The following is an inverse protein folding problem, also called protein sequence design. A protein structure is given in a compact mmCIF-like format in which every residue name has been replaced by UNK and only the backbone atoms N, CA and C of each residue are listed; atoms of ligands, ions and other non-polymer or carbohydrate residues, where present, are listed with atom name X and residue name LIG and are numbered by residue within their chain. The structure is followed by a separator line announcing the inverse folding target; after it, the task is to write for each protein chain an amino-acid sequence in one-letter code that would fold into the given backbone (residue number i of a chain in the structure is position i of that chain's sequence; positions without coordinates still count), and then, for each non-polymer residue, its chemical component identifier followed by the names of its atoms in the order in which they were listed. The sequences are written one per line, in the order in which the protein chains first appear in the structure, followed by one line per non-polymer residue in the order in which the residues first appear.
data_IF_463417383255
#
_entry.id   IF_463417383255
#
_cell.length_a   1.000
_cell.length_b   1.000
_cell.length_c   1.000
_cell.angle_alpha   90.00
_cell.angle_beta   90.00
_cell.angle_gamma   90.00
#
_symmetry.space_group_name_H-M   'P 1'
#
loop_
_entity.id
_entity.type
_entity.pdbx_description
1 polymer ?
#
# COMPACT_ATOMS: atom_id res chain seq x y z
N UNK A 1 1.22 -14.33 -19.33
CA UNK A 1 0.38 -14.95 -18.44
C UNK A 1 -0.48 -14.10 -17.86
N UNK A 2 -1.77 -15.11 -17.11
CA UNK A 2 -2.93 -14.64 -16.44
C UNK A 2 -2.08 -13.91 -14.96
N UNK A 3 -2.47 -12.86 -14.43
CA UNK A 3 -1.90 -12.23 -13.18
C UNK A 3 -2.58 -13.33 -12.05
N UNK A 4 -1.96 -13.47 -11.16
CA UNK A 4 -2.92 -13.88 -10.01
C UNK A 4 -4.01 -13.38 -8.82
N UNK A 5 -4.60 -13.53 -8.64
CA UNK A 5 -4.85 -12.68 -6.91
C UNK A 5 -5.65 -13.67 -5.99
N UNK A 6 -4.87 -13.71 -4.67
CA UNK A 6 -4.93 -14.13 -3.55
C UNK A 6 -6.17 -14.07 -2.68
N UNK A 7 -7.35 -14.24 -2.62
CA UNK A 7 -8.78 -13.88 -1.72
C UNK A 7 -8.55 -14.80 -0.65
N UNK A 8 -8.32 -13.74 0.93
CA UNK A 8 -8.07 -14.61 2.20
C UNK A 8 -9.48 -13.94 2.63
N UNK A 9 -10.36 -15.01 3.19
CA UNK A 9 -11.36 -14.89 4.14
C UNK A 9 -10.82 -14.14 5.51
N UNK A 10 -10.53 -13.18 6.01
CA UNK A 10 -10.56 -12.69 7.47
C UNK A 10 -11.28 -11.80 8.19
N UNK A 11 -12.18 -12.28 9.35
CA UNK A 11 -13.03 -11.43 10.17
C UNK A 11 -12.59 -10.51 11.46
N UNK A 12 -11.34 -10.69 11.34
CA UNK A 12 -10.61 -10.16 12.68
C UNK A 12 -9.40 -10.07 12.79
N UNK A 13 -8.61 -8.57 13.35
CA UNK A 13 -7.40 -8.08 13.49
C UNK A 13 -6.66 -8.76 14.75
N UNK A 14 -6.36 -10.35 14.38
CA UNK A 14 -5.69 -11.45 15.14
C UNK A 14 -4.45 -11.40 14.46
N UNK A 15 -3.27 -11.14 15.49
CA UNK A 15 -1.67 -11.35 14.52
C UNK A 15 -1.56 -12.61 14.28
N UNK A 16 -2.13 -13.94 14.79
CA UNK A 16 -1.21 -15.29 14.37
C UNK A 16 -2.62 -15.29 13.19
N UNK A 17 -3.67 -15.22 13.32
CA UNK A 17 -4.65 -15.44 12.24
C UNK A 17 -4.55 -14.49 10.85
N UNK A 18 -3.65 -12.87 10.82
CA UNK A 18 -3.35 -12.33 9.83
C UNK A 18 -1.99 -13.21 9.72
N UNK A 19 -1.56 -13.72 10.23
CA UNK A 19 0.18 -13.81 10.24
C UNK A 19 -0.30 -15.65 9.29
N UNK A 20 -0.91 -16.58 9.40
CA UNK A 20 -0.94 -17.69 9.07
C UNK A 20 -2.09 -17.36 7.49
N UNK A 21 -2.51 -16.25 7.35
CA UNK A 21 -3.67 -15.70 6.03
C UNK A 21 -2.06 -15.65 4.97
N UNK A 22 -1.48 -14.80 5.25
CA UNK A 22 -0.28 -14.12 4.03
C UNK A 22 0.98 -14.84 3.91
N UNK A 23 0.80 -15.54 4.92
CA UNK A 23 1.85 -17.16 4.39
C UNK A 23 1.45 -17.71 3.27
N UNK A 24 -0.27 -18.03 3.70
CA UNK A 24 -0.25 -18.85 2.95
C UNK A 24 -1.09 -17.96 1.65
N UNK A 25 -1.07 -16.77 1.35
CA UNK A 25 -1.04 -16.52 0.04
C UNK A 25 0.48 -15.64 -0.41
N UNK A 26 1.62 -16.00 0.31
CA UNK A 26 3.01 -15.81 -0.24
C UNK A 26 2.79 -17.46 -1.16
N UNK A 27 2.53 -18.68 -0.48
CA UNK A 27 2.82 -19.31 -1.12
C UNK A 27 1.88 -19.59 -2.18
N UNK A 28 0.69 -19.11 -2.39
CA UNK A 28 -0.08 -19.17 -4.13
C UNK A 28 0.47 -18.78 -4.37
N UNK A 29 0.92 -17.29 -4.11
CA UNK A 29 1.97 -16.93 -5.20
C UNK A 29 3.55 -17.61 -5.57
N UNK A 30 4.06 -18.03 -5.28
CA UNK A 30 5.17 -18.89 -5.37
C UNK A 30 6.15 -18.64 -4.23
N UNK A 31 5.73 -18.33 -3.11
CA UNK A 31 6.23 -18.13 -1.79
C UNK A 31 7.50 -16.59 -1.90
N UNK A 32 7.60 -16.58 -0.32
CA UNK A 32 8.36 -14.99 -0.63
C UNK A 32 9.52 -15.14 -0.85
N UNK A 33 10.23 -15.83 -1.13
CA UNK A 33 11.88 -16.24 -1.63
C UNK A 33 11.46 -15.43 -3.42
N UNK A 34 11.16 -16.49 -3.77
CA UNK A 34 10.58 -15.55 -5.07
C UNK A 34 10.00 -14.14 -5.28
N UNK A 35 9.40 -13.75 -4.42
CA UNK A 35 9.53 -12.49 -4.66
C UNK A 35 10.72 -11.41 -4.54
N UNK A 36 10.92 -11.67 -3.28
CA UNK A 36 11.73 -10.84 -2.19
C UNK A 36 13.44 -11.74 -2.39
N UNK A 37 14.14 -11.07 -3.07
CA UNK A 37 15.69 -11.54 -2.75
C UNK A 37 16.28 -11.37 -1.66
N UNK A 38 16.96 -12.63 -0.65
CA UNK A 38 17.59 -12.83 0.05
C UNK A 38 18.34 -11.75 0.45
N UNK A 39 18.45 -10.79 2.11
CA UNK A 39 19.54 -9.93 2.14
C UNK A 39 19.01 -8.33 1.03
N UNK A 40 18.04 -8.15 0.73
CA UNK A 40 16.81 -6.71 0.29
C UNK A 40 16.81 -6.05 0.78
N UNK A 41 17.47 -4.89 0.45
CA UNK A 41 16.48 -3.43 1.84
C UNK A 41 15.09 -3.57 0.77
N UNK A 42 14.28 -3.44 2.24
CA UNK A 42 13.24 -3.43 2.08
C UNK A 42 12.10 -2.23 2.58
N UNK A 43 11.14 -1.56 1.71
CA UNK A 43 10.29 -0.66 2.14
C UNK A 43 9.17 -1.81 2.57
N UNK A 44 8.39 -1.77 3.54
CA UNK A 44 6.89 -1.43 3.93
C UNK A 44 6.36 -0.10 3.65
N UNK A 45 5.41 -0.25 2.60
CA UNK A 45 4.65 0.80 2.61
C UNK A 45 3.14 0.75 2.91
N UNK A 46 2.68 0.93 3.76
CA UNK A 46 1.24 0.97 4.36
C UNK A 46 0.45 2.25 3.81
N UNK A 47 -0.63 2.54 3.48
CA UNK A 47 -1.44 3.54 3.52
C UNK A 47 -1.63 4.36 4.71
N UNK A 48 -0.71 5.57 5.14
CA UNK A 48 -0.98 6.44 6.03
C UNK A 48 -1.31 8.02 5.99
N UNK A 49 -2.72 7.70 5.18
CA UNK A 49 -3.25 9.16 4.75
C UNK A 49 -3.18 10.32 5.93
N UNK A 50 -3.88 10.18 6.99
CA UNK A 50 -3.39 11.00 8.28
C UNK A 50 -3.77 10.52 9.17
N UNK A 51 -3.09 10.69 10.54
CA UNK A 51 -3.30 10.10 11.89
C UNK A 51 -4.78 10.37 11.83
N UNK A 52 -5.40 9.10 12.46
CA UNK A 52 -6.86 8.66 12.51
C UNK A 52 -6.78 7.52 13.52
N UNK A 53 -8.01 7.47 14.63
CA UNK A 53 -8.14 6.06 15.25
C UNK A 53 -8.15 4.98 14.09
N UNK A 54 -7.39 3.44 14.33
CA UNK A 54 -7.69 2.50 13.79
C UNK A 54 -9.52 2.27 13.31
N UNK A 55 -10.28 2.02 14.27
CA UNK A 55 -11.38 1.88 13.84
C UNK A 55 -11.95 2.30 12.59
N UNK A 56 -11.58 3.97 12.24
CA UNK A 56 -11.91 4.58 11.38
C UNK A 56 -11.54 3.77 9.84
N UNK A 57 -10.97 2.80 9.92
CA UNK A 57 -10.35 2.30 8.75
C UNK A 57 -9.81 3.66 7.56
N UNK A 58 -9.15 4.38 8.48
CA UNK A 58 -8.47 5.26 7.49
C UNK A 58 -7.10 5.25 7.29
N UNK A 59 -6.26 4.57 7.84
CA UNK A 59 -5.36 3.79 7.70
C UNK A 59 -4.92 1.90 7.46
N UNK A 60 -3.60 1.61 6.86
CA UNK A 60 -3.36 0.54 7.16
C UNK A 60 -3.64 -0.03 8.39
N UNK A 61 -4.55 -0.93 8.75
CA UNK A 61 -4.15 -1.42 10.14
C UNK A 61 -2.95 -2.19 10.91
N UNK A 62 -2.64 -1.57 11.75
CA UNK A 62 -1.32 -1.64 12.68
C UNK A 62 -1.17 -3.54 12.66
N UNK A 63 -2.02 -4.89 12.89
CA UNK A 63 -1.40 -5.71 12.70
C UNK A 63 -1.59 -6.68 11.35
N UNK A 64 -1.79 -5.94 10.67
CA UNK A 64 -1.76 -6.50 9.05
C UNK A 64 -0.13 -5.70 8.91
N UNK A 65 0.16 -4.76 8.92
CA UNK A 65 2.03 -4.09 9.01
C UNK A 65 2.65 -5.64 10.00
N UNK A 66 2.45 -5.76 11.61
CA UNK A 66 2.96 -6.20 11.86
C UNK A 66 3.31 -8.11 12.01
N UNK A 67 2.07 -8.11 11.18
CA UNK A 67 2.27 -9.97 10.78
C UNK A 67 3.23 -9.51 9.89
N UNK A 68 2.81 -8.65 8.81
CA UNK A 68 4.00 -9.16 7.63
C UNK A 68 5.13 -8.53 8.03
N UNK A 69 5.90 -7.55 9.04
CA UNK A 69 6.96 -7.74 9.84
C UNK A 69 7.54 -8.94 9.94
N UNK A 70 6.52 -9.52 11.13
CA UNK A 70 7.07 -10.66 11.34
C UNK A 70 7.35 -12.01 10.49
N UNK A 71 6.85 -11.87 9.42
CA UNK A 71 7.05 -12.69 8.25
C UNK A 71 8.41 -12.85 7.95
N UNK A 72 8.65 -11.09 7.38
CA UNK A 72 10.09 -10.93 6.47
C UNK A 72 10.78 -11.29 8.16
N UNK A 73 11.03 -11.03 9.26
CA UNK A 73 11.82 -10.76 10.51
C UNK A 73 12.42 -12.66 10.59
N UNK A 74 11.10 -13.80 10.80
CA UNK A 74 11.40 -14.82 10.68
C UNK A 74 11.90 -15.72 9.61
N UNK A 75 12.14 -14.95 8.25
CA UNK A 75 12.28 -15.31 6.92
C UNK A 75 13.71 -14.93 6.68
N UNK A 76 14.51 -14.06 7.98
CA UNK A 76 15.59 -13.59 7.47
C UNK A 76 16.19 -11.90 7.30
N UNK A 77 14.96 -11.07 6.90
CA UNK A 77 15.43 -10.29 6.19
C UNK A 77 15.52 -8.96 6.99
N UNK A 78 16.88 -8.73 7.28
CA UNK A 78 17.84 -7.55 8.24
C UNK A 78 17.28 -6.06 7.90
N UNK A 79 17.25 -5.77 6.60
CA UNK A 79 16.94 -4.50 6.17
C UNK A 79 15.69 -3.56 6.24
N UNK A 80 15.01 -3.85 6.90
CA UNK A 80 13.54 -3.41 6.53
C UNK A 80 12.81 -1.91 7.27
N UNK A 81 12.79 -1.06 6.38
CA UNK A 81 12.10 0.15 6.96
C UNK A 81 10.20 0.32 6.36
N UNK A 82 9.95 1.24 7.48
CA UNK A 82 8.44 1.42 7.24
C UNK A 82 8.73 2.86 6.48
N UNK A 83 7.98 3.20 5.48
CA UNK A 83 7.33 4.65 5.27
C UNK A 83 6.31 4.88 4.02
N UNK A 84 5.74 5.99 4.38
CA UNK A 84 4.77 6.59 2.87
C UNK A 84 4.97 8.01 3.23
N UNK A 85 4.78 8.85 2.40
CA UNK A 85 4.54 10.45 2.51
C UNK A 85 2.83 10.61 2.20
N UNK A 86 2.87 10.69 3.50
CA UNK A 86 1.39 10.91 4.00
C UNK A 86 0.54 12.20 3.39
N UNK A 87 -1.07 11.36 3.26
CA UNK A 87 -1.47 13.28 2.88
C UNK A 87 -1.23 14.57 3.96
N UNK A 88 -0.96 14.07 5.08
CA UNK A 88 -1.25 15.13 5.79
C UNK A 88 -0.41 14.82 7.00
N UNK A 89 0.82 15.23 7.71
CA UNK A 89 1.57 15.06 8.66
C UNK A 89 3.20 13.83 7.91
N UNK A 90 3.34 13.67 8.85
CA UNK A 90 4.90 12.73 8.61
C UNK A 90 4.65 11.45 8.96
N UNK A 91 5.37 10.02 8.58
CA UNK A 91 5.35 8.83 9.13
C UNK A 91 5.16 8.66 9.96
N UNK A 92 5.96 8.86 11.13
CA UNK A 92 6.41 9.31 12.07
C UNK A 92 5.12 10.00 12.97
N UNK A 93 4.77 10.84 12.56
CA UNK A 93 3.38 11.83 13.28
C UNK A 93 1.70 10.59 13.47
N UNK A 94 2.17 10.16 12.01
CA UNK A 94 0.85 9.61 11.73
C UNK A 94 0.86 8.05 12.45
N UNK A 95 1.84 7.56 12.47
CA UNK A 95 2.20 6.10 13.35
C UNK A 95 1.88 6.32 14.74
N UNK A 96 2.38 7.43 15.45
CA UNK A 96 2.19 7.59 16.56
C UNK A 96 1.04 6.89 17.70
N UNK A 97 0.64 6.57 18.60
CA UNK A 97 -0.40 5.86 19.08
C UNK A 97 -1.41 5.55 18.51
N UNK A 98 -0.82 4.93 17.53
CA UNK A 98 -2.29 4.13 16.73
C UNK A 98 -2.02 2.40 16.63
N UNK A 99 -1.15 2.42 17.95
CA UNK A 99 -0.21 0.74 17.55
C UNK A 99 0.24 0.54 16.69
N UNK A 100 0.45 1.38 15.35
CA UNK A 100 1.68 0.54 14.55
C UNK A 100 3.04 0.41 15.07
N UNK A 101 3.28 1.86 16.34
CA UNK A 101 4.52 1.98 16.43
C UNK A 101 5.23 1.07 17.17
N UNK A 102 4.00 0.00 18.16
CA UNK A 102 4.24 -1.12 19.03
C UNK A 102 4.51 -1.97 17.92
N UNK A 103 3.88 -2.68 17.14
CA UNK A 103 4.18 -3.17 16.37
C UNK A 103 5.91 -3.27 15.38
N UNK A 104 6.48 -2.08 15.18
CA UNK A 104 7.29 -1.56 14.72
C UNK A 104 8.60 -1.82 15.51
N UNK A 105 8.17 -1.64 16.83
CA UNK A 105 9.18 -1.74 18.01
C UNK A 105 9.53 -3.26 18.14
N UNK A 106 8.54 -4.05 18.47
CA UNK A 106 8.40 -5.15 18.18
C UNK A 106 9.37 -6.16 17.58
N UNK A 107 9.03 -5.74 16.41
CA UNK A 107 9.58 -6.46 14.70
C UNK A 107 11.26 -5.84 14.70
N UNK A 108 11.62 -4.32 15.37
CA UNK A 108 12.80 -4.07 14.95
C UNK A 108 12.51 -3.27 13.79
N UNK A 109 11.04 -2.95 13.29
CA UNK A 109 11.16 -1.87 12.14
C UNK A 109 11.90 -0.71 12.16
N UNK A 110 12.53 0.13 11.55
CA UNK A 110 12.35 1.95 11.95
C UNK A 110 11.87 2.25 11.04
N UNK A 111 10.43 3.25 11.63
CA UNK A 111 9.47 4.17 10.90
C UNK A 111 10.77 5.22 10.10
N UNK A 112 10.45 5.75 9.02
CA UNK A 112 11.79 6.71 8.29
C UNK A 112 10.27 7.98 7.64
N UNK A 113 10.99 9.23 7.65
CA UNK A 113 10.33 10.49 7.57
C UNK A 113 10.86 10.25 6.06
N UNK A 114 10.38 10.87 4.75
CA UNK A 114 11.24 10.67 3.94
C UNK A 114 11.41 12.54 3.58
N UNK A 115 13.17 12.43 3.63
CA UNK A 115 13.69 13.35 3.45
C UNK A 115 13.94 14.46 2.51
N UNK A 116 14.35 13.75 1.32
CA UNK A 116 14.59 14.51 -0.04
C UNK A 116 13.80 14.33 -0.85
N UNK A 117 13.41 15.03 -2.08
CA UNK A 117 12.63 14.42 -3.29
C UNK A 117 13.68 14.28 -4.54
N UNK A 118 14.04 13.24 -4.95
CA UNK A 118 14.64 13.19 -6.35
C UNK A 118 14.17 12.90 -7.60
N UNK A 119 13.94 13.97 -8.60
CA UNK A 119 13.74 13.36 -10.03
C UNK A 119 14.24 12.16 -10.53
N UNK A 120 12.75 11.46 -10.79
CA UNK A 120 13.40 10.08 -11.74
C UNK A 120 12.88 10.25 -12.75
N UNK A 121 13.38 9.95 -13.64
CA UNK A 121 13.15 10.22 -15.26
C UNK A 121 12.14 8.40 -15.60
N UNK A 122 11.29 8.56 -16.46
CA UNK A 122 10.75 7.00 -16.37
C UNK A 122 9.90 7.52 -18.06
N UNK A 123 10.95 7.03 -19.01
CA UNK A 123 10.64 7.46 -20.58
C UNK A 123 9.37 6.77 -21.09
N UNK A 124 9.20 5.74 -20.73
CA UNK A 124 8.60 4.43 -20.97
C UNK A 124 6.90 4.78 -20.63
N UNK A 125 6.81 6.14 -19.76
CA UNK A 125 5.16 6.22 -18.60
C UNK A 125 4.53 7.19 -20.36
N UNK A 126 3.50 6.29 -20.06
CA UNK A 126 2.02 6.92 -21.21
C UNK A 126 2.28 8.44 -21.23
N UNK A 127 1.84 8.80 -19.86
CA UNK A 127 1.14 9.80 -19.04
C UNK A 127 2.10 10.55 -18.29
N UNK A 128 2.84 10.00 -17.30
CA UNK A 128 4.31 10.45 -16.64
C UNK A 128 5.17 10.24 -17.29
N UNK A 129 6.39 11.32 -17.57
CA UNK A 129 7.56 10.49 -17.93
C UNK A 129 8.67 10.80 -16.76
N UNK A 130 8.21 11.48 -16.06
CA UNK A 130 8.74 11.90 -14.92
C UNK A 130 8.20 12.02 -13.15
N UNK A 131 8.90 11.77 -12.08
CA UNK A 131 8.25 12.03 -10.75
C UNK A 131 9.29 12.69 -9.98
N UNK A 132 8.48 12.83 -9.15
CA UNK A 132 9.82 13.17 -7.66
C UNK A 132 9.49 12.30 -6.75
N UNK A 133 10.33 11.37 -6.76
CA UNK A 133 10.32 9.90 -6.08
C UNK A 133 11.05 10.30 -4.44
N UNK A 134 11.07 9.58 -3.13
CA UNK A 134 12.18 10.63 -1.92
C UNK A 134 13.04 9.27 -2.04
N UNK A 135 13.90 10.08 -2.12
CA UNK A 135 15.63 9.42 -1.70
C UNK A 135 15.32 7.96 -1.44
N UNK A 136 15.01 7.90 -0.39
CA UNK A 136 15.14 6.96 0.70
C UNK A 136 14.09 5.68 -0.20
N UNK A 137 13.29 6.24 -0.93
CA UNK A 137 12.54 4.73 -1.85
C UNK A 137 13.97 4.54 -2.67
N UNK A 138 14.60 5.61 -3.45
CA UNK A 138 14.98 4.70 -4.33
C UNK A 138 16.36 4.19 -4.05
N UNK A 139 16.65 4.19 -2.63
CA UNK A 139 17.82 3.25 -1.70
C UNK A 139 17.45 1.58 -1.35
N UNK A 140 16.20 1.44 -1.76
CA UNK A 140 15.39 0.10 -1.40
C UNK A 140 15.71 -0.97 -3.06
N UNK A 141 15.95 -2.07 -2.49
CA UNK A 141 15.87 -3.16 -3.36
C UNK A 141 14.49 -3.61 -3.72
N UNK A 142 13.63 -3.00 -2.92
CA UNK A 142 12.19 -4.03 -3.06
C UNK A 142 10.85 -3.23 -2.16
N UNK A 143 10.12 -3.18 -2.61
CA UNK A 143 8.82 -2.80 -2.01
C UNK A 143 8.08 -3.09 -2.12
N UNK A 144 7.12 -3.56 -0.92
CA UNK A 144 5.82 -3.81 -0.10
C UNK A 144 4.99 -2.98 -0.21
N UNK A 145 3.90 -3.25 -1.10
CA UNK A 145 2.60 -2.32 -0.39
C UNK A 145 1.51 -2.70 0.23
N UNK A 146 1.44 -2.38 1.28
CA UNK A 146 0.45 -2.48 2.34
C UNK A 146 -1.12 -1.45 1.89
N UNK A 147 -1.44 -1.66 0.82
CA UNK A 147 -3.01 -0.94 0.93
C UNK A 147 -3.94 -1.01 2.08
N UNK A 148 -5.15 -0.23 1.64
CA UNK A 148 -6.27 -0.30 2.92
C UNK A 148 -7.45 -0.01 1.99
N UNK A 149 -8.86 -0.66 1.76
CA UNK A 149 -9.96 -0.83 1.09
C UNK A 149 -10.43 0.22 1.23
N UNK A 150 -10.70 1.36 0.42
CA UNK A 150 -11.72 2.40 0.72
C UNK A 150 -12.10 2.95 -0.43
N UNK A 151 -13.30 3.27 -0.53
CA UNK A 151 -13.56 4.75 -1.52
C UNK A 151 -12.79 5.91 -1.27
N UNK A 152 -12.93 6.56 -2.75
CA UNK A 152 -11.97 7.85 -3.10
C UNK A 152 -12.91 8.82 -3.71
N UNK A 153 -12.87 9.72 -3.89
CA UNK A 153 -14.19 10.73 -4.23
C UNK A 153 -13.49 11.32 -5.75
N UNK A 154 -12.18 10.95 -6.56
CA UNK A 154 -11.81 11.38 -7.91
C UNK A 154 -11.73 9.97 -8.13
N UNK A 155 -11.23 8.37 -7.63
CA UNK A 155 -11.14 7.67 -8.12
C UNK A 155 -11.93 6.48 -7.81
N UNK A 156 -12.98 6.67 -7.20
CA UNK A 156 -13.94 5.71 -6.61
C UNK A 156 -13.57 4.75 -5.94
N UNK A 157 -12.20 4.09 -5.70
CA UNK A 157 -11.67 3.57 -5.08
C UNK A 157 -10.43 4.02 -4.09
N UNK A 158 -10.13 3.65 -3.23
CA UNK A 158 -8.75 3.59 -2.65
C UNK A 158 -8.04 1.84 -2.90
N UNK A 159 -7.29 1.45 -3.89
CA UNK A 159 -7.01 -0.10 -3.98
C UNK A 159 -5.21 -0.12 -4.09
N UNK A 160 -4.46 -1.36 -4.58
CA UNK A 160 -3.27 -1.09 -4.69
C UNK A 160 -2.63 0.37 -5.53
N UNK A 161 -2.73 0.28 -6.55
CA UNK A 161 -2.89 1.01 -7.67
C UNK A 161 -3.20 2.30 -6.74
N UNK A 162 -3.78 2.62 -6.66
CA UNK A 162 -3.94 4.46 -5.88
C UNK A 162 -3.19 4.80 -4.72
N UNK A 163 -2.59 3.54 -3.67
CA UNK A 163 -1.57 3.33 -2.75
C UNK A 163 -0.21 3.88 -2.72
N UNK A 164 0.27 3.08 -4.53
CA UNK A 164 0.97 4.27 -4.92
C UNK A 164 1.35 5.10 -5.19
N UNK A 165 0.25 6.29 -4.84
CA UNK A 165 0.71 7.71 -4.86
C UNK A 165 1.79 8.17 -3.83
N UNK A 166 1.15 7.66 -2.34
CA UNK A 166 2.22 7.92 -1.10
C UNK A 166 3.73 7.77 -1.84
N UNK A 167 4.02 7.25 -2.96
CA UNK A 167 5.61 7.13 -3.83
C UNK A 167 5.80 8.82 -4.37
N UNK A 168 5.03 9.86 -4.21
CA UNK A 168 5.58 11.07 -4.57
C UNK A 168 5.83 11.93 -3.53
N UNK A 169 6.68 12.42 -3.69
CA UNK A 169 7.08 13.20 -2.24
C UNK A 169 6.87 14.72 -2.33
N UNK A 170 6.68 14.87 -1.00
CA UNK A 170 5.73 15.94 -0.11
C UNK A 170 5.07 16.53 -1.52
N UNK A 171 4.63 17.97 -1.65
CA UNK A 171 3.86 18.44 -2.05
C UNK A 171 3.99 18.65 -3.64
N UNK A 172 4.49 17.89 -3.83
CA UNK A 172 4.30 17.51 -6.01
C UNK A 172 2.88 16.21 -5.81
N UNK A 173 2.18 15.61 -4.81
CA UNK A 173 1.12 15.26 -4.63
C UNK A 173 -0.22 16.18 -5.12
N UNK A 174 -0.08 17.11 -4.47
CA UNK A 174 -0.93 18.64 -5.07
C UNK A 174 -0.77 19.05 -6.10
N UNK A 175 0.72 19.33 -6.69
CA UNK A 175 0.90 19.27 -8.20
C UNK A 175 0.14 18.28 -8.83
N UNK A 176 0.21 16.63 -8.68
CA UNK A 176 -0.77 15.90 -9.25
C UNK A 176 -1.74 16.17 -9.31
N UNK A 177 -2.85 16.37 -8.48
CA UNK A 177 -3.92 16.72 -8.55
C UNK A 177 -4.45 17.71 -9.88
N UNK A 178 -3.59 18.57 -9.77
CA UNK A 178 -3.90 20.12 -10.61
C UNK A 178 -3.55 19.48 -12.03
N UNK A 179 -2.09 18.19 -12.30
CA UNK A 179 -2.03 18.58 -13.22
C UNK A 179 -2.54 17.53 -14.09
N UNK A 180 -3.21 16.46 -13.51
CA UNK A 180 -3.99 15.13 -13.78
C UNK A 180 -5.21 15.47 -13.53
N UNK A 181 -6.18 16.58 -13.66
CA UNK A 181 -7.50 16.59 -13.15
C UNK A 181 -8.52 15.62 -13.36
N UNK A 182 -8.32 14.76 -14.53
CA UNK A 182 -9.45 13.67 -14.80
C UNK A 182 -9.21 12.70 -13.67
N UNK A 183 -9.85 11.79 -14.02
CA UNK A 183 -10.03 10.38 -12.74
C UNK A 183 -9.32 9.31 -14.07
N UNK A 184 -9.43 9.42 -15.24
CA UNK A 184 -8.72 8.53 -16.42
C UNK A 184 -6.98 9.12 -16.22
N UNK A 185 -6.77 10.62 -16.54
CA UNK A 185 -5.34 10.87 -16.51
C UNK A 185 -4.69 10.86 -15.01
N UNK A 186 -5.35 10.70 -13.97
CA UNK A 186 -4.89 10.51 -13.12
C UNK A 186 -4.33 8.72 -12.79
N UNK A 187 -5.51 8.19 -13.16
CA UNK A 187 -5.43 6.61 -13.23
C UNK A 187 -4.16 5.97 -13.81
N UNK A 188 -4.25 7.32 -15.49
CA UNK A 188 -2.73 6.52 -16.43
C UNK A 188 -1.45 7.13 -15.71
N UNK A 189 -1.97 8.67 -15.00
CA UNK A 189 -0.51 8.66 -14.57
C UNK A 189 -0.28 8.07 -12.84
N UNK A 190 -0.88 7.36 -12.50
CA UNK A 190 -0.50 5.94 -10.98
C UNK A 190 -0.33 4.94 -11.76
N UNK A 191 -0.43 4.20 -12.95
CA UNK A 191 0.13 3.26 -13.42
C UNK A 191 1.37 3.75 -13.69
N UNK A 192 1.46 4.28 -15.16
CA UNK A 192 3.21 4.99 -14.84
C UNK A 192 3.86 4.81 -13.55
N UNK A 193 3.76 5.69 -12.85
CA UNK A 193 4.09 5.66 -11.14
C UNK A 193 4.60 3.91 -10.65
N UNK A 194 3.36 3.53 -10.45
CA UNK A 194 2.95 1.92 -10.39
C UNK A 194 4.36 0.81 -11.07
N UNK A 195 4.62 1.40 -11.85
CA UNK A 195 5.57 0.38 -13.39
C UNK A 195 6.88 1.13 -12.81
N UNK A 196 6.97 2.41 -12.49
CA UNK A 196 8.74 3.38 -12.04
C UNK A 196 9.05 2.97 -11.28
N UNK A 197 7.93 2.38 -9.69
CA UNK A 197 8.53 1.97 -8.62
C UNK A 197 8.48 0.41 -8.53
N UNK A 198 7.69 0.04 -9.16
CA UNK A 198 7.92 -1.66 -9.36
C UNK A 198 7.45 -2.61 -8.17
N UNK A 199 6.92 -2.21 -7.03
CA UNK A 199 6.66 -2.91 -6.33
C UNK A 199 6.17 -4.55 -6.56
N UNK A 200 6.72 -5.69 -5.49
CA UNK A 200 6.75 -6.59 -5.83
C UNK A 200 5.86 -7.50 -5.39
N UNK A 201 5.30 -6.75 -4.06
CA UNK A 201 3.81 -7.21 -4.05
C UNK A 201 2.76 -6.12 -3.33
N UNK A 202 1.94 -6.67 -3.27
CA UNK A 202 0.45 -6.13 -2.80
C UNK A 202 -0.47 -6.86 -2.27
N UNK A 203 -0.69 -6.18 -0.61
CA UNK A 203 -1.35 -6.61 -0.09
C UNK A 203 -2.74 -6.19 0.43
N UNK A 204 -3.82 -5.81 0.42
CA UNK A 204 -5.19 -5.42 0.51
C UNK A 204 -5.41 -5.13 1.89
N UNK A 205 -5.98 -4.53 2.62
CA UNK A 205 -6.35 -4.77 4.10
C UNK A 205 -8.11 -4.49 3.77
N UNK A 206 -9.10 -5.39 3.71
CA UNK A 206 -10.82 -5.39 3.65
C UNK A 206 -10.99 -6.06 4.49
N UNK A 207 -10.15 -6.59 5.76
CA UNK A 207 -10.95 -7.14 6.96
C UNK A 207 -12.00 -5.87 7.24
N UNK A 208 -11.72 -4.82 7.32
CA UNK A 208 -12.63 -3.33 8.08
C UNK A 208 -12.43 -2.44 6.75
N UNK A 209 -13.17 -2.58 5.98
CA UNK A 209 -12.93 -1.13 4.89
C UNK A 209 -13.70 0.13 5.37
N UNK A 210 -13.15 0.95 4.14
CA UNK A 210 -13.91 2.23 4.35
C UNK A 210 -15.20 2.48 3.24
N UNK A 211 -16.46 3.07 3.14
CA UNK A 211 -17.53 3.23 2.37
C UNK A 211 -17.83 4.54 2.56
N UNK A 212 -18.72 5.27 1.87
CA UNK A 212 -19.48 6.65 1.77
C UNK A 212 -18.01 7.59 1.22
N UNK A 213 -17.95 8.76 2.49
CA UNK A 213 -16.98 9.65 1.54
C UNK A 213 -15.85 9.84 2.00
N UNK A 214 -14.80 8.63 1.38
CA UNK A 214 -13.32 8.52 1.65
C UNK A 214 -12.81 9.26 0.90
N UNK A 215 -11.57 9.40 0.99
CA UNK A 215 -10.70 8.34 1.63
C UNK A 215 -10.41 8.74 3.18
N UNK A 216 -10.93 9.44 3.87
CA UNK A 216 -10.67 10.07 4.85
C UNK A 216 -11.27 10.25 5.76
N UNK A 217 -13.00 10.37 5.55
CA UNK A 217 -14.17 10.85 5.94
C UNK A 217 -15.20 10.01 6.08
N UNK A 218 -14.98 8.37 5.27
CA UNK A 218 -16.05 7.43 5.55
C UNK A 218 -16.37 6.69 6.26
N UNK A 219 -17.20 5.87 6.48
CA UNK A 219 -17.46 5.21 7.38
C UNK A 219 -16.56 3.63 7.38
N UNK A 220 -16.69 3.06 8.48
CA UNK A 220 -15.72 1.67 8.83
C UNK A 220 -17.10 0.34 8.40
N UNK A 221 -16.66 -0.68 7.07
CA UNK A 221 -17.62 -1.27 7.11
C UNK A 221 -16.94 -2.91 6.78
N UNK A 222 -16.97 -3.82 7.31
CA UNK A 222 -17.06 -5.31 7.56
C UNK A 222 -17.18 -5.73 5.75
N UNK A 223 -15.58 -5.95 5.42
CA UNK A 223 -15.56 -6.58 4.16
C UNK A 223 -14.68 -8.07 4.73
N UNK A 224 -14.30 -8.30 5.78
CA UNK A 224 -13.58 -9.64 6.33
C UNK A 224 -12.93 -10.62 4.80
N UNK A 225 -12.08 -9.72 4.47
CA UNK A 225 -11.09 -10.20 3.12
C UNK A 225 -10.02 -9.38 3.54
N UNK A 226 -8.99 -9.89 2.90
CA UNK A 226 -7.67 -9.45 2.47
C UNK A 226 -7.45 -10.16 0.88
N UNK A 227 -6.87 -9.11 0.13
CA UNK A 227 -6.24 -10.04 -0.91
C UNK A 227 -4.66 -9.42 -1.39
N UNK A 228 -4.60 -10.47 -2.21
CA UNK A 228 -2.95 -10.18 -2.57
C UNK A 228 -2.62 -10.86 -3.58
N UNK A 229 -1.67 -9.72 -4.18
CA UNK A 229 -0.91 -10.30 -5.26
C UNK A 229 0.11 -9.32 -6.11
N UNK A 230 1.06 -9.86 -7.05
CA UNK A 230 1.96 -9.11 -7.49
C UNK A 230 1.37 -8.23 -8.86
N UNK A 231 0.71 -7.96 -9.11
CA UNK A 231 -0.36 -6.73 -10.13
C UNK A 231 -1.43 -6.28 -9.42
N UNK A 232 -1.06 -5.15 -9.36
CA UNK A 232 -1.70 -3.94 -8.84
C UNK A 232 -3.65 -3.47 -9.39
N UNK A 233 -3.16 -3.63 -10.64
CA UNK A 233 -4.60 -3.42 -11.36
C UNK A 233 -5.47 -4.61 -11.10
N UNK A 234 -4.92 -6.35 -11.54
CA UNK A 234 -5.66 -7.50 -11.38
C UNK A 234 -6.05 -7.15 -9.96
N UNK A 235 -5.44 -7.13 -8.73
CA UNK A 235 -6.04 -6.76 -7.38
C UNK A 235 -6.88 -5.84 -7.14
N UNK A 236 -7.06 -4.52 -7.82
CA UNK A 236 -7.90 -3.35 -8.01
C UNK A 236 -9.25 -3.95 -8.68
N UNK A 237 -9.25 -4.66 -9.81
CA UNK A 237 -10.21 -5.13 -10.58
C UNK A 237 -10.88 -6.42 -9.45
N UNK A 238 -10.18 -7.36 -8.66
CA UNK A 238 -10.99 -7.99 -7.96
C UNK A 238 -11.80 -7.05 -6.71
N UNK A 239 -11.38 -6.14 -6.07
CA UNK A 239 -11.64 -5.53 -5.61
C UNK A 239 -12.72 -4.78 -6.09
N UNK A 240 -12.74 -3.85 -7.20
CA UNK A 240 -13.96 -3.57 -7.72
C UNK A 240 -15.25 -4.14 -8.15
N UNK A 241 -14.94 -5.65 -8.28
CA UNK A 241 -15.97 -6.67 -8.07
C UNK A 241 -16.63 -6.72 -6.97
N UNK A 242 -16.01 -7.07 -5.77
CA UNK A 242 -16.61 -7.49 -4.39
C UNK A 242 -16.91 -6.38 -4.29
N UNK A 243 -17.12 -4.94 -4.51
CA UNK A 243 -18.18 -3.49 -3.74
C UNK A 243 -19.01 -3.16 -5.49
N UNK A 244 -19.26 -4.35 -5.90
CA UNK A 244 -20.26 -4.10 -7.25
C UNK A 244 -19.83 -2.86 -8.22
N UNK A 245 -18.62 -2.79 -8.50
CA UNK A 245 -18.51 -1.52 -8.98
C UNK A 245 -17.93 -2.21 -10.55
N UNK A 246 -17.90 -2.10 -11.52
CA UNK A 246 -17.02 -2.79 -12.96
C UNK A 246 -15.59 -2.53 -13.10
N UNK A 247 -14.64 -3.19 -13.15
CA UNK A 247 -13.04 -2.69 -13.32
C UNK A 247 -12.81 -1.77 -14.11
N UNK A 248 -13.45 -1.66 -15.18
CA UNK A 248 -13.02 -0.75 -16.33
C UNK A 248 -13.62 1.15 -16.28
N UNK A 249 -14.51 1.01 -15.18
CA UNK A 249 -14.50 2.59 -14.15
C UNK A 249 -13.72 2.44 -13.12
N UNK A 250 -13.17 1.90 -12.36
CA UNK A 250 -11.96 2.25 -11.41
C UNK A 250 -10.34 2.17 -11.93
#
# INVERSE_FOLDING_TARGET
MKSKVVLLPCGEYKEEKIYTLLKQGLDFLGGLETLIPKGAKILLKPNLLKKAEVEKAVITHPVVVGAFARILRENGYEHIVLADSCGHGTTQAVIRGTGMDTYLEKYHIPAIDYSEGVKTVYPQGIQAKEFILPKELLEQDCVISLSKMKTHALERITGAVKNSYGFVYGFHKAKGHTQYPSADSFARMLIDLNKCVSPKLYVMDGIVAMEGNGPGSGDPVPMNVMLMSTDPVALDSVFSRLVYLKPEMV
#
